data_IF_585684169625
#
_entry.id   IF_585684169625
#
_cell.length_a   1.000
_cell.length_b   1.000
_cell.length_c   1.000
_cell.angle_alpha   90.00
_cell.angle_beta   90.00
_cell.angle_gamma   90.00
#
_symmetry.space_group_name_H-M   'P 1'
#
loop_
_entity.id
_entity.type
_entity.pdbx_description
1 polymer ?
#
# COMPACT_ATOMS: atom_id res chain seq x y z
N UNK A 1 3.58 -14.83 16.70
CA UNK A 1 2.20 -13.96 17.52
C UNK A 1 1.24 -13.63 16.01
N UNK A 2 0.12 -13.73 16.02
CA UNK A 2 -0.66 -12.97 14.82
C UNK A 2 -0.32 -12.02 14.75
N UNK A 3 -0.22 -10.63 15.54
CA UNK A 3 0.02 -9.69 15.03
C UNK A 3 1.47 -9.66 14.05
N UNK A 4 2.63 -10.48 14.17
CA UNK A 4 3.92 -10.67 13.03
C UNK A 4 3.01 -11.37 11.81
N UNK A 5 2.35 -11.81 11.48
CA UNK A 5 1.57 -12.43 10.72
C UNK A 5 0.70 -11.62 9.94
N UNK A 6 -0.04 -10.61 10.58
CA UNK A 6 -0.73 -9.22 9.63
C UNK A 6 0.08 -8.46 9.46
N UNK A 7 1.25 -7.94 10.17
CA UNK A 7 2.66 -7.20 9.64
C UNK A 7 2.77 -7.40 8.52
N UNK A 8 3.19 -8.81 8.13
CA UNK A 8 4.02 -9.23 7.78
C UNK A 8 3.31 -9.44 6.02
N UNK A 9 2.03 -9.73 6.76
CA UNK A 9 0.70 -9.29 5.31
C UNK A 9 0.64 -8.15 4.85
N UNK A 10 0.48 -7.20 5.69
CA UNK A 10 0.69 -5.66 5.31
C UNK A 10 2.43 -5.49 4.46
N UNK A 11 3.05 -5.61 4.78
CA UNK A 11 4.32 -5.23 4.03
C UNK A 11 4.20 -6.01 2.48
N UNK A 12 3.86 -7.09 2.57
CA UNK A 12 3.74 -8.40 1.28
C UNK A 12 2.96 -7.25 0.15
N UNK A 13 2.05 -6.68 1.02
CA UNK A 13 0.38 -6.06 -0.35
C UNK A 13 0.95 -4.54 -0.08
N UNK A 14 1.87 -4.19 0.50
CA UNK A 14 2.61 -3.16 0.33
C UNK A 14 3.55 -3.14 -1.02
N UNK A 15 4.39 -3.66 -1.00
CA UNK A 15 5.52 -4.02 -1.93
C UNK A 15 5.09 -4.92 -2.80
N UNK A 16 3.78 -5.72 -3.14
CA UNK A 16 3.32 -6.60 -4.56
C UNK A 16 2.82 -5.78 -5.08
N UNK A 17 2.39 -4.35 -5.37
CA UNK A 17 1.96 -2.99 -6.18
C UNK A 17 3.45 -2.02 -6.49
N UNK A 18 4.03 -2.27 -5.66
CA UNK A 18 5.04 -1.07 -5.56
C UNK A 18 5.72 -0.33 -6.99
N UNK A 19 5.93 -1.81 -7.80
CA UNK A 19 6.71 -1.50 -8.87
C UNK A 19 5.49 -1.32 -9.71
N UNK A 20 4.53 -1.63 -10.21
CA UNK A 20 3.62 -1.14 -11.11
C UNK A 20 2.64 0.75 -10.79
N UNK A 21 3.10 0.66 -9.50
CA UNK A 21 2.02 1.88 -9.27
C UNK A 21 3.40 3.06 -9.11
N UNK A 22 4.61 2.84 -9.25
CA UNK A 22 6.12 3.51 -9.36
C UNK A 22 6.36 3.66 -10.81
N UNK A 23 6.05 2.94 -11.63
CA UNK A 23 6.11 3.04 -13.40
C UNK A 23 5.16 4.15 -13.59
N UNK A 24 3.64 3.92 -13.21
CA UNK A 24 2.84 4.83 -13.41
C UNK A 24 2.95 5.88 -12.77
N UNK A 25 3.07 6.27 -11.73
CA UNK A 25 3.38 7.39 -11.28
C UNK A 25 5.05 8.26 -12.07
N UNK A 26 5.75 7.49 -12.73
CA UNK A 26 6.93 8.26 -13.38
C UNK A 26 6.68 8.47 -14.65
N UNK A 27 5.48 7.27 -15.37
CA UNK A 27 4.95 8.59 -16.78
C UNK A 27 3.88 9.45 -16.11
N UNK A 28 3.67 9.66 -15.51
CA UNK A 28 2.79 10.52 -15.10
C UNK A 28 3.77 11.97 -14.94
N UNK A 29 4.70 11.64 -14.31
CA UNK A 29 5.68 12.59 -13.96
C UNK A 29 6.17 13.16 -15.19
N UNK A 30 6.86 12.03 -16.22
CA UNK A 30 7.11 12.15 -17.96
C UNK A 30 6.29 13.11 -18.17
N UNK A 31 5.24 12.83 -18.33
CA UNK A 31 4.04 13.63 -19.46
C UNK A 31 4.01 14.96 -18.60
N UNK A 32 3.90 15.52 -17.22
CA UNK A 32 3.82 16.94 -16.55
C UNK A 32 5.28 17.42 -16.68
N UNK A 33 6.48 16.99 -16.97
CA UNK A 33 7.74 17.65 -16.76
C UNK A 33 8.22 18.01 -18.72
N UNK A 34 7.09 17.34 -19.68
CA UNK A 34 7.32 17.40 -21.48
C UNK A 34 5.97 18.61 -21.43
N UNK A 35 5.21 18.95 -20.08
CA UNK A 35 4.03 19.72 -20.77
C UNK A 35 4.52 21.03 -20.94
N UNK A 36 4.24 22.42 -21.76
CA UNK A 36 5.07 23.13 -22.22
C UNK A 36 4.38 24.00 -21.16
N UNK A 37 5.41 24.66 -20.68
CA UNK A 37 4.81 26.11 -19.83
C UNK A 37 5.52 27.11 -20.22
N UNK A 38 4.87 28.07 -21.03
CA UNK A 38 5.59 29.33 -20.56
C UNK A 38 6.60 30.21 -19.35
N UNK A 39 6.06 29.71 -18.54
CA UNK A 39 6.36 30.73 -17.15
C UNK A 39 7.29 29.49 -16.09
N UNK A 40 7.81 28.54 -16.71
CA UNK A 40 8.83 27.44 -15.57
C UNK A 40 9.95 27.63 -16.89
N UNK A 41 10.91 27.15 -16.33
CA UNK A 41 12.22 27.32 -16.92
C UNK A 41 12.23 25.43 -17.31
N UNK A 42 12.22 25.10 -18.55
CA UNK A 42 12.45 23.65 -18.98
C UNK A 42 13.76 23.19 -18.18
N UNK A 43 14.56 23.73 -17.38
CA UNK A 43 15.49 23.28 -16.69
C UNK A 43 14.53 22.49 -15.48
N UNK A 44 14.48 23.37 -15.04
CA UNK A 44 13.71 22.77 -13.42
C UNK A 44 12.65 21.81 -13.91
N UNK A 45 12.07 21.47 -14.56
CA UNK A 45 11.36 20.17 -15.07
C UNK A 45 12.22 18.91 -15.37
N UNK A 46 13.51 19.28 -16.32
CA UNK A 46 14.11 18.20 -16.55
C UNK A 46 14.41 17.64 -15.21
N UNK A 47 15.11 18.89 -14.49
CA UNK A 47 15.89 18.17 -13.24
C UNK A 47 15.07 17.64 -11.72
N UNK A 48 14.03 18.16 -11.85
CA UNK A 48 12.51 17.11 -10.99
C UNK A 48 12.29 16.34 -11.54
N UNK A 49 12.06 16.03 -12.95
CA UNK A 49 12.31 14.35 -13.27
C UNK A 49 13.28 13.58 -13.34
N UNK A 50 14.50 13.95 -13.40
CA UNK A 50 15.65 13.30 -13.47
C UNK A 50 15.56 12.84 -11.51
N UNK A 51 15.20 13.91 -10.95
CA UNK A 51 15.56 13.26 -9.53
C UNK A 51 14.46 12.63 -9.26
N UNK A 52 12.81 12.58 -9.72
CA UNK A 52 11.89 11.67 -9.25
C UNK A 52 12.50 10.38 -10.25
N UNK A 53 12.87 9.82 -10.98
CA UNK A 53 13.45 8.78 -11.80
C UNK A 53 14.56 8.14 -10.88
N UNK A 54 14.97 9.00 -9.86
CA UNK A 54 16.24 8.33 -9.36
C UNK A 54 15.84 8.08 -8.04
N UNK A 55 15.01 8.49 -7.29
CA UNK A 55 13.73 8.24 -6.07
C UNK A 55 12.60 6.97 -6.58
N UNK A 56 12.67 6.86 -7.77
CA UNK A 56 11.65 5.59 -8.25
C UNK A 56 12.36 4.12 -8.44
N UNK A 57 13.70 4.71 -8.70
CA UNK A 57 14.37 2.98 -8.91
C UNK A 57 14.73 2.67 -7.69
N UNK A 58 14.94 3.01 -6.22
CA UNK A 58 15.52 2.71 -5.09
C UNK A 58 14.20 1.33 -4.54
N UNK A 59 12.79 1.94 -4.99
CA UNK A 59 11.56 1.40 -4.45
C UNK A 59 11.16 0.36 -5.13
N UNK A 60 11.53 0.31 -6.61
CA UNK A 60 11.67 -0.65 -7.40
C UNK A 60 12.26 -1.95 -7.32
N UNK A 61 14.00 -1.40 -6.78
CA UNK A 61 15.01 -2.34 -6.55
C UNK A 61 14.68 -3.29 -5.36
N UNK A 62 13.95 -2.18 -4.51
CA UNK A 62 13.24 -2.96 -3.12
C UNK A 62 11.99 -3.98 -3.35
N UNK A 63 10.98 -3.17 -4.24
CA UNK A 63 9.98 -4.47 -4.56
C UNK A 63 9.71 -5.77 -5.70
N UNK A 64 11.13 -5.66 -6.19
CA UNK A 64 11.53 -6.44 -6.73
C UNK A 64 12.62 -7.40 -6.06
N UNK A 65 13.75 -7.25 -5.23
CA UNK A 65 14.31 -8.13 -4.48
C UNK A 65 13.32 -8.69 -3.48
N UNK A 66 12.09 -8.22 -2.88
CA UNK A 66 11.67 -8.80 -1.97
C UNK A 66 10.64 -9.58 -2.43
N UNK A 67 10.36 -9.97 -3.84
CA UNK A 67 9.69 -10.50 -4.42
C UNK A 67 10.11 -11.79 -4.93
N UNK A 68 11.92 -11.64 -5.40
CA UNK A 68 12.91 -12.69 -5.95
C UNK A 68 13.53 -13.62 -5.19
N UNK A 69 13.64 -12.97 -3.75
CA UNK A 69 14.24 -13.81 -2.49
C UNK A 69 13.19 -14.28 -1.85
N UNK A 70 11.71 -13.71 -1.69
CA UNK A 70 10.80 -14.12 -0.94
C UNK A 70 11.09 -14.34 0.32
N UNK A 71 11.98 -13.24 0.88
CA UNK A 71 12.12 -12.70 1.70
C UNK A 71 11.27 -12.44 2.94
N UNK A 72 11.24 -12.76 4.45
CA UNK A 72 10.65 -13.04 5.00
C UNK A 72 10.75 -11.26 5.34
N UNK A 73 9.66 -10.48 5.89
CA UNK A 73 9.49 -9.34 6.56
C UNK A 73 9.81 -8.84 7.85
N UNK A 74 10.69 -8.19 7.74
CA UNK A 74 11.56 -7.51 8.35
C UNK A 74 10.95 -5.95 8.98
N UNK A 75 11.42 -5.71 10.16
CA UNK A 75 11.03 -4.16 10.54
C UNK A 75 11.90 -3.18 10.16
N UNK A 76 12.96 -3.49 9.94
CA UNK A 76 13.92 -2.77 8.98
C UNK A 76 13.80 -2.40 7.39
N UNK A 77 13.00 -3.68 6.82
CA UNK A 77 12.76 -3.67 5.32
C UNK A 77 11.08 -3.10 5.37
N UNK A 78 10.50 -2.84 6.48
CA UNK A 78 9.25 -2.29 6.72
C UNK A 78 9.59 -0.68 6.54
N UNK A 79 10.13 -0.22 8.13
CA UNK A 79 10.94 1.38 7.73
C UNK A 79 11.23 2.06 6.59
N UNK A 80 12.50 0.89 5.67
CA UNK A 80 12.91 1.12 4.63
C UNK A 80 11.88 1.70 3.72
N UNK A 81 11.06 0.97 3.50
CA UNK A 81 9.03 0.74 2.36
C UNK A 81 9.19 2.63 2.56
N UNK A 82 8.64 2.54 3.82
CA UNK A 82 7.83 4.10 4.80
C UNK A 82 8.99 4.91 4.22
N UNK A 83 10.25 4.75 4.50
CA UNK A 83 10.94 6.26 4.00
C UNK A 83 11.58 5.94 2.56
N UNK A 84 11.48 5.42 1.66
CA UNK A 84 11.48 5.52 -0.03
C UNK A 84 10.03 6.33 0.17
N UNK A 85 9.17 5.79 0.39
CA UNK A 85 7.67 6.34 -0.08
C UNK A 85 7.35 7.96 0.21
N UNK A 86 8.18 8.27 1.93
CA UNK A 86 8.01 9.54 2.21
C UNK A 86 9.16 10.25 1.12
N UNK A 87 10.44 9.77 0.56
CA UNK A 87 11.36 10.58 0.43
C UNK A 87 10.73 10.60 -1.39
N UNK A 88 9.43 9.75 -1.63
CA UNK A 88 8.92 9.97 -3.21
C UNK A 88 7.65 10.45 -3.15
N UNK A 89 6.85 10.86 -1.67
CA UNK A 89 5.80 11.91 -1.46
C UNK A 89 6.85 13.28 -1.72
N UNK A 90 8.03 13.30 -0.91
CA UNK A 90 8.57 14.98 -1.00
C UNK A 90 9.31 15.50 -2.27
N UNK A 91 9.32 14.23 -3.34
CA UNK A 91 9.60 14.61 -4.62
C UNK A 91 8.67 15.08 -5.28
N UNK A 92 7.65 14.28 -5.29
CA UNK A 92 5.80 15.12 -5.99
C UNK A 92 5.43 16.21 -5.29
N UNK A 93 5.93 16.64 -3.54
CA UNK A 93 5.53 18.27 -3.17
C UNK A 93 6.58 18.97 -3.92
N UNK A 94 7.21 18.83 -4.14
CA UNK A 94 8.65 19.95 -4.79
C UNK A 94 8.19 20.21 -6.33
N UNK A 95 7.46 19.57 -6.63
CA UNK A 95 6.84 19.34 -8.20
C UNK A 95 5.63 20.38 -8.10
N UNK A 96 4.93 20.03 -6.76
CA UNK A 96 3.98 21.55 -6.53
C UNK A 96 4.54 22.56 -6.18
N UNK A 97 5.46 22.67 -6.17
CA UNK A 97 6.59 24.18 -5.74
C UNK A 97 7.09 24.39 -6.83
N UNK A 98 8.12 23.83 -7.33
CA UNK A 98 8.89 24.21 -8.42
C UNK A 98 8.07 24.56 -9.89
N UNK A 99 7.30 23.64 -10.20
CA UNK A 99 6.46 23.36 -11.50
C UNK A 99 5.24 24.19 -11.37
N UNK A 100 4.84 24.31 -10.25
CA UNK A 100 3.38 25.39 -10.09
C UNK A 100 3.88 26.93 -10.32
N UNK A 101 3.46 27.64 -11.48
CA UNK A 101 4.02 29.10 -11.58
C UNK A 101 2.71 29.96 -10.67
N UNK A 102 2.78 30.34 -10.15
CA UNK A 102 1.95 31.72 -8.89
C UNK A 102 0.96 32.23 -10.13
N UNK A 103 1.28 32.81 -11.18
CA UNK A 103 0.95 33.65 -12.28
C UNK A 103 -0.37 33.22 -13.07
N UNK A 104 0.35 31.79 -13.80
CA UNK A 104 -0.83 30.62 -14.43
C UNK A 104 -1.56 30.01 -13.82
N UNK A 105 -2.87 30.24 -13.48
CA UNK A 105 -3.79 29.28 -13.46
C UNK A 105 -4.06 27.75 -13.79
N UNK A 106 -4.05 28.18 -15.38
CA UNK A 106 -4.38 27.26 -16.17
C UNK A 106 -3.02 25.91 -15.61
N UNK A 107 -1.92 26.26 -15.65
CA UNK A 107 -0.66 25.37 -15.45
C UNK A 107 -0.98 25.20 -13.82
N UNK A 108 -1.21 25.73 -13.11
CA UNK A 108 -1.66 25.48 -11.72
C UNK A 108 -2.37 24.59 -11.42
N UNK A 109 -3.65 24.77 -12.24
CA UNK A 109 -4.54 23.50 -12.14
C UNK A 109 -4.32 22.31 -12.53
N UNK A 110 -3.49 22.12 -13.80
CA UNK A 110 -3.27 21.01 -14.11
C UNK A 110 -2.25 19.68 -13.29
N UNK A 111 -1.08 21.02 -13.01
CA UNK A 111 -0.39 20.43 -11.92
C UNK A 111 -1.28 19.64 -10.70
N UNK A 112 -2.23 20.47 -9.76
CA UNK A 112 -2.82 20.13 -8.65
C UNK A 112 -3.82 19.10 -8.82
N UNK A 113 -4.20 18.86 -10.26
CA UNK A 113 -5.33 17.88 -11.05
C UNK A 113 -4.36 16.31 -11.15
N UNK A 114 -3.17 16.68 -11.72
CA UNK A 114 -2.16 15.69 -11.50
C UNK A 114 -1.50 15.23 -9.91
N UNK A 115 -1.25 16.15 -9.36
CA UNK A 115 -1.56 15.57 -7.79
C UNK A 115 -2.06 14.68 -6.81
N UNK A 116 -3.27 15.25 -7.56
CA UNK A 116 -4.44 14.82 -6.38
C UNK A 116 -4.57 13.12 -7.14
N UNK A 117 -4.23 13.39 -8.61
CA UNK A 117 -4.42 11.80 -8.95
C UNK A 117 -3.72 10.91 -9.28
N UNK A 118 -2.81 11.81 -8.96
CA UNK A 118 -1.18 10.28 -8.21
C UNK A 118 -1.15 9.77 -6.38
N UNK A 119 -1.94 11.12 -5.73
CA UNK A 119 -2.24 11.21 -4.55
C UNK A 119 -3.56 10.09 -4.55
N UNK A 120 -4.89 10.15 -5.65
CA UNK A 120 -5.85 8.82 -5.19
C UNK A 120 -5.42 7.33 -5.73
N UNK A 121 -4.40 7.38 -6.76
CA UNK A 121 -3.81 5.83 -6.65
C UNK A 121 -2.95 5.59 -5.98
N UNK A 122 -2.13 6.26 -5.12
CA UNK A 122 -0.85 5.73 -4.14
C UNK A 122 -2.29 5.19 -3.04
N UNK A 123 -2.73 6.36 -2.98
CA UNK A 123 -4.30 5.81 -1.96
C UNK A 123 -5.04 4.46 -1.89
N UNK A 124 -5.08 3.90 -2.85
CA UNK A 124 -5.83 2.50 -3.11
C UNK A 124 -4.41 1.48 -3.33
N UNK A 125 -3.31 1.94 -3.19
CA UNK A 125 -1.77 1.01 -3.60
C UNK A 125 -1.15 0.82 -1.89
N UNK A 126 -1.36 2.08 -0.99
CA UNK A 126 -0.58 2.34 0.41
C UNK A 126 -2.03 1.93 1.12
N UNK A 127 -2.86 1.38 1.02
CA UNK A 127 -4.06 1.23 1.75
C UNK A 127 -4.05 0.27 3.05
N UNK A 128 -3.02 -0.55 2.51
CA UNK A 128 -2.55 -1.92 3.60
C UNK A 128 -1.88 -1.08 5.07
N UNK A 129 -1.37 -0.12 4.54
CA UNK A 129 -0.53 1.06 5.62
C UNK A 129 -0.72 2.08 5.78
N UNK A 130 -1.72 2.77 6.46
CA UNK A 130 -2.04 4.12 6.91
C UNK A 130 -0.64 5.02 7.07
N UNK A 131 0.13 4.65 7.58
CA UNK A 131 1.45 5.14 7.74
C UNK A 131 2.21 6.06 6.69
N UNK A 132 2.25 4.29 5.87
CA UNK A 132 3.22 4.49 4.50
C UNK A 132 1.98 5.71 3.00
N UNK A 133 0.27 5.54 3.51
CA UNK A 133 0.14 6.93 3.07
C UNK A 133 0.00 7.90 3.46
N UNK A 134 0.21 8.47 4.83
CA UNK A 134 0.34 9.41 4.98
C UNK A 134 1.57 10.46 4.85
N UNK A 135 2.31 9.47 5.30
CA UNK A 135 4.06 9.20 4.86
C UNK A 135 4.37 9.97 3.08
N UNK A 136 3.24 9.34 2.49
CA UNK A 136 3.21 9.78 0.64
C UNK A 136 2.47 11.03 0.44
N UNK A 137 1.32 10.80 1.21
CA UNK A 137 0.14 12.16 0.43
C UNK A 137 0.21 13.49 1.28
N UNK A 138 0.99 12.81 2.16
CA UNK A 138 1.11 14.77 2.98
C UNK A 138 2.34 15.19 2.63
N UNK A 139 3.41 15.13 2.35
CA UNK A 139 4.55 15.85 1.48
C UNK A 139 4.00 16.36 0.60
N UNK A 140 3.26 15.76 -0.30
CA UNK A 140 2.90 15.84 -1.56
C UNK A 140 1.93 17.04 -1.77
N UNK A 141 1.00 17.04 -1.35
CA UNK A 141 -0.53 17.74 -1.44
C UNK A 141 0.07 19.08 -0.69
N UNK A 142 0.80 18.95 0.72
CA UNK A 142 0.49 20.08 2.03
C UNK A 142 1.23 21.39 1.38
N UNK A 143 3.18 20.79 0.73
CA UNK A 143 3.56 22.51 0.16
C UNK A 143 2.76 22.98 -0.97
N UNK A 144 2.01 21.38 -1.75
CA UNK A 144 1.27 22.38 -2.94
C UNK A 144 -0.05 23.35 -2.25
N UNK A 145 -0.35 22.60 -1.95
CA UNK A 145 -1.97 23.86 -1.21
C UNK A 145 -1.57 25.16 -0.69
N UNK A 146 -0.13 24.80 0.27
CA UNK A 146 0.30 26.14 0.80
C UNK A 146 0.77 26.97 -0.19
N UNK A 147 1.53 26.43 -1.52
CA UNK A 147 1.71 27.30 -2.48
C UNK A 147 0.88 28.06 -3.33
N UNK A 148 0.12 27.10 -3.75
CA UNK A 148 -1.67 27.81 -4.05
C UNK A 148 -2.22 29.06 -2.83
N UNK A 149 -1.95 28.71 -1.70
CA UNK A 149 -2.83 29.73 -1.00
C UNK A 149 -1.87 31.49 -0.59
N UNK A 150 -0.78 30.99 -1.28
CA UNK A 150 0.19 32.17 -0.95
C UNK A 150 -0.29 33.31 -1.86
N UNK A 151 -0.83 32.60 -3.37
CA UNK A 151 -1.08 33.59 -3.87
C UNK A 151 -2.63 35.04 -3.34
N UNK A 152 -2.81 34.55 -2.52
CA UNK A 152 -3.60 35.37 -1.84
C UNK A 152 -4.58 36.19 -2.63
N UNK A 153 -5.56 35.33 -4.01
CA UNK A 153 -5.96 35.20 -4.71
C UNK A 153 -7.58 34.37 -4.02
N UNK A 154 -8.97 35.14 -4.55
CA UNK A 154 -9.62 33.71 -4.58
C UNK A 154 -9.61 32.30 -4.80
N UNK A 155 -8.86 32.53 -5.88
CA UNK A 155 -8.34 31.14 -6.82
C UNK A 155 -7.68 30.25 -6.35
N UNK A 156 -6.61 31.18 -5.76
CA UNK A 156 -5.42 30.18 -4.90
C UNK A 156 -5.93 29.80 -3.53
N UNK A 157 -6.93 30.77 -2.95
CA UNK A 157 -7.00 30.38 -1.62
C UNK A 157 -8.14 29.29 -1.46
N UNK A 158 -8.96 29.20 -2.68
CA UNK A 158 -10.20 28.10 -3.12
C UNK A 158 -9.46 26.44 -3.10
N UNK A 159 -8.65 26.73 -4.13
CA UNK A 159 -7.69 25.62 -4.88
C UNK A 159 -7.01 25.11 -3.36
N UNK A 160 -6.06 26.04 -3.15
CA UNK A 160 -5.56 25.37 -1.90
C UNK A 160 -6.13 25.17 -0.67
N UNK A 161 -7.46 25.17 -0.40
CA UNK A 161 -8.31 24.39 0.42
C UNK A 161 -9.16 23.63 0.20
N UNK A 162 -9.39 23.40 -0.83
CA UNK A 162 -10.25 21.74 -1.65
C UNK A 162 -8.99 21.23 -1.67
N UNK A 163 -7.78 21.50 -1.81
CA UNK A 163 -6.68 20.03 -1.84
C UNK A 163 -6.71 19.50 -0.63
N UNK A 164 -6.54 20.53 0.53
CA UNK A 164 -6.77 20.30 2.01
C UNK A 164 -7.72 19.06 2.41
N UNK A 165 -9.15 19.80 1.91
CA UNK A 165 -10.26 18.65 2.14
C UNK A 165 -9.75 17.43 0.96
N UNK A 166 -9.68 17.67 0.04
CA UNK A 166 -8.98 16.61 -0.76
C UNK A 166 -8.38 15.30 0.04
N UNK A 167 -7.49 15.72 0.38
CA UNK A 167 -6.18 15.06 1.30
C UNK A 167 -6.95 14.54 2.54
N UNK A 168 -7.47 15.22 3.55
CA UNK A 168 -8.21 14.70 4.37
C UNK A 168 -9.15 13.60 4.21
N UNK A 169 -9.88 13.69 3.08
CA UNK A 169 -10.76 12.74 2.45
C UNK A 169 -10.42 11.30 2.40
N UNK A 170 -9.08 11.83 1.42
CA UNK A 170 -8.11 10.38 0.96
C UNK A 170 -7.43 9.88 2.73
N UNK A 171 -6.90 10.40 3.09
CA UNK A 171 -6.50 9.89 4.70
C UNK A 171 -7.62 9.47 5.23
N UNK A 172 -8.68 9.69 5.67
CA UNK A 172 -9.89 8.99 5.85
C UNK A 172 -10.20 7.81 5.08
N UNK A 173 -10.33 7.58 3.93
CA UNK A 173 -10.42 6.55 3.48
C UNK A 173 -9.32 5.56 3.54
N UNK A 174 -8.36 6.28 3.71
CA UNK A 174 -7.04 4.87 3.93
C UNK A 174 -6.94 4.49 4.84
N UNK A 175 -7.66 5.31 6.18
CA UNK A 175 -7.27 4.55 7.54
C UNK A 175 -8.56 3.83 7.82
N UNK A 176 -9.85 3.85 7.27
CA UNK A 176 -10.80 3.07 7.09
C UNK A 176 -10.59 1.64 6.08
N UNK A 177 -10.18 2.05 5.12
CA UNK A 177 -9.39 0.50 4.00
C UNK A 177 -8.47 -0.16 5.32
N UNK A 178 -7.68 0.70 5.87
CA UNK A 178 -6.70 -0.20 6.86
C UNK A 178 -7.56 -1.23 7.79
N UNK A 179 -8.19 -0.62 8.69
CA UNK A 179 -9.09 -1.12 9.56
C UNK A 179 -10.05 -2.28 9.04
N UNK A 180 -10.59 -2.86 7.87
CA UNK A 180 -11.21 -3.70 7.22
C UNK A 180 -10.07 -4.46 6.93
N UNK A 181 -8.65 -4.05 5.97
CA UNK A 181 -7.61 -5.24 5.71
C UNK A 181 -7.65 -5.85 7.12
N UNK A 182 -6.73 -5.32 8.44
CA UNK A 182 -6.99 -5.65 9.50
C UNK A 182 -7.29 -6.87 10.25
N UNK A 183 -8.85 -6.18 9.80
CA UNK A 183 -10.61 -7.39 10.13
C UNK A 183 -10.42 -8.34 9.57
N UNK A 184 -10.37 -7.70 8.08
CA UNK A 184 -10.32 -9.28 7.42
C UNK A 184 -9.42 -10.64 7.08
N UNK A 185 -8.19 -9.93 7.84
CA UNK A 185 -6.74 -10.95 7.94
C UNK A 185 -7.05 -11.55 9.34
N UNK A 186 -7.52 -11.02 10.63
CA UNK A 186 -7.84 -11.34 11.72
C UNK A 186 -9.04 -12.65 11.40
N UNK A 187 -10.21 -12.48 10.93
CA UNK A 187 -10.48 -13.26 10.18
C UNK A 187 -10.49 -14.38 9.66
N UNK A 188 -9.42 -14.51 9.06
CA UNK A 188 -8.92 -15.29 8.15
C UNK A 188 -8.08 -16.05 8.84
N UNK A 189 -7.46 -15.46 9.52
CA UNK A 189 -6.60 -16.35 10.25
C UNK A 189 -7.16 -17.33 11.54
N UNK A 190 -8.02 -16.75 11.97
CA UNK A 190 -9.05 -17.11 12.79
C UNK A 190 -9.58 -18.68 12.24
N UNK A 191 -10.56 -18.44 10.82
CA UNK A 191 -10.91 -19.53 10.47
C UNK A 191 -10.11 -20.55 10.05
N UNK A 192 -8.55 -20.01 9.45
CA UNK A 192 -7.94 -21.17 9.57
C UNK A 192 -7.18 -21.90 10.45
N UNK A 193 -7.57 -21.46 11.63
CA UNK A 193 -7.45 -22.46 12.75
C UNK A 193 -8.08 -23.36 13.30
N UNK A 194 -9.18 -22.87 13.27
CA UNK A 194 -10.61 -23.61 13.30
C UNK A 194 -10.55 -24.46 12.39
N UNK A 195 -10.57 -24.75 11.59
CA UNK A 195 -10.43 -25.47 10.08
C UNK A 195 -9.60 -26.61 10.50
N UNK A 196 -8.05 -26.22 10.70
CA UNK A 196 -6.91 -26.87 11.37
C UNK A 196 -7.85 -27.93 12.66
N UNK A 197 -8.42 -27.37 13.78
CA UNK A 197 -8.57 -28.19 14.72
C UNK A 197 -9.69 -28.67 14.36
N UNK A 198 -10.70 -28.62 13.47
CA UNK A 198 -11.50 -29.45 12.84
C UNK A 198 -10.78 -30.79 12.16
N UNK A 199 -9.76 -30.49 11.37
CA UNK A 199 -9.41 -31.75 10.61
C UNK A 199 -8.65 -32.76 11.70
N UNK A 200 -7.90 -31.72 12.61
CA UNK A 200 -7.27 -32.80 14.06
C UNK A 200 -8.51 -33.56 14.36
N UNK A 201 -9.48 -32.91 15.41
CA UNK A 201 -10.41 -33.61 15.91
C UNK A 201 -11.12 -34.79 15.07
N UNK A 202 -11.07 -34.66 13.76
CA UNK A 202 -12.07 -35.57 12.34
C UNK A 202 -10.84 -36.72 12.56
N UNK A 203 -9.70 -36.42 12.44
CA UNK A 203 -8.77 -37.45 12.30
C UNK A 203 -8.74 -38.69 13.38
N UNK A 204 -8.66 -37.67 14.75
CA UNK A 204 -8.74 -38.20 15.81
C UNK A 204 -9.95 -39.27 16.34
N UNK A 205 -11.37 -38.95 15.39
CA UNK A 205 -12.02 -39.45 15.93
C UNK A 205 -12.02 -41.00 14.97
N UNK A 206 -11.48 -40.49 13.66
CA UNK A 206 -11.70 -41.91 12.74
C UNK A 206 -11.03 -42.52 13.30
N UNK A 207 -9.67 -42.83 13.70
CA UNK A 207 -8.68 -43.23 14.70
C UNK A 207 -9.33 -44.38 15.37
N UNK A 208 -10.17 -43.69 16.61
CA UNK A 208 -10.72 -44.48 17.56
C UNK A 208 -12.00 -45.14 17.02
N UNK A 209 -12.90 -44.71 15.86
CA UNK A 209 -13.35 -45.61 15.11
C UNK A 209 -13.11 -46.88 14.54
N UNK A 210 -11.89 -46.88 13.89
CA UNK A 210 -10.64 -47.78 13.32
C UNK A 210 -10.60 -49.06 14.18
N UNK A 211 -9.91 -48.18 15.39
CA UNK A 211 -8.69 -48.85 16.52
C UNK A 211 -10.84 -50.04 17.21
N UNK A 212 -11.88 -49.15 17.41
CA UNK A 212 -13.19 -49.39 17.96
C UNK A 212 -13.50 -50.82 17.18
N UNK A 213 -13.59 -50.50 15.86
CA UNK A 213 -13.62 -51.54 14.42
C UNK A 213 -12.87 -52.84 14.58
N UNK A 214 -11.72 -52.49 15.09
CA UNK A 214 -10.69 -53.58 14.87
C UNK A 214 -11.13 -54.63 16.23
N UNK A 215 -11.00 -53.97 17.05
CA UNK A 215 -11.26 -54.58 18.30
C UNK A 215 -12.69 -55.14 18.23
N UNK A 216 -13.90 -55.11 17.85
CA UNK A 216 -15.15 -55.90 17.81
C UNK A 216 -14.96 -56.61 16.64
N UNK A 217 -14.55 -56.96 16.05
CA UNK A 217 -13.99 -57.53 15.03
C UNK A 217 -13.34 -58.71 15.45
N UNK A 218 -12.10 -58.44 16.59
CA UNK A 218 -11.33 -60.14 16.58
C UNK A 218 -12.26 -60.06 17.94
N UNK A 219 -12.79 -59.59 18.68
CA UNK A 219 -13.32 -60.07 20.00
C UNK A 219 -14.75 -60.90 19.24
N UNK A 220 -15.30 -60.37 18.39
CA UNK A 220 -16.20 -61.62 17.06
C UNK A 220 -15.22 -62.54 16.88
N UNK A 221 -14.29 -62.89 16.34
CA UNK A 221 -13.13 -64.00 15.81
C UNK A 221 -13.41 -64.98 17.21
N UNK A 222 -12.90 -64.13 18.70
CA UNK A 222 -12.31 -64.96 19.72
C UNK A 222 -13.43 -65.52 20.19
N UNK A 223 -14.83 -65.11 20.22
CA UNK A 223 -15.76 -65.52 20.79
C UNK A 223 -16.26 -66.88 19.66
N UNK A 224 -16.23 -66.87 18.39
CA UNK A 224 -16.75 -67.92 17.24
C UNK A 224 -15.91 -69.02 17.45
N UNK A 225 -14.89 -68.87 18.11
CA UNK A 225 -13.89 -70.12 17.74
C UNK A 225 -14.05 -71.37 19.40
N UNK A 226 -14.19 -71.16 20.21
CA UNK A 226 -14.78 -72.09 21.50
C UNK A 226 -16.46 -72.53 21.18
N UNK A 227 -17.19 -71.86 20.04
CA UNK A 227 -18.14 -72.24 20.11
C UNK A 227 -18.18 -73.47 18.70
N UNK A 228 -17.40 -73.86 18.46
CA UNK A 228 -17.36 -75.65 17.48
C UNK A 228 -16.44 -76.19 17.85
#
# INVERSE_FOLDING_TARGET
SLRRQIRAEQLRMLLGHTTFVTVLASSFAALLALYPSNHVDPSHAKWWLALKLAVALPRIVQAEWFKATKAQPTRAGHQLAVLLVLIDGLCWGAAGVVLMPILDQQNATIIAACLMGVAAVATFTLHANWLANVAYCVPMVVPAALHLMSRQDHFGLFSGAALLVFLFGLLTVAMRAQHHIIEMLWRRFLMDRVVADKEEALRQSERQHAIKSQFVANMSHELRTPLH
#
